data_IF_950148528738
#
_entry.id   IF_950148528738
#
_cell.length_a   1.000
_cell.length_b   1.000
_cell.length_c   1.000
_cell.angle_alpha   90.00
_cell.angle_beta   90.00
_cell.angle_gamma   90.00
#
_symmetry.space_group_name_H-M   'P 1'
#
loop_
_entity.id
_entity.type
_entity.pdbx_description
1 polymer ?
#
# COMPACT_ATOMS: atom_id res chain seq x y z
N UNK A 1 -3.95 18.97 -11.76
CA UNK A 1 -4.14 20.67 -11.30
C UNK A 1 -3.43 21.51 -10.72
N UNK A 2 -3.37 22.41 -10.28
CA UNK A 2 -2.41 22.89 -9.44
C UNK A 2 -2.54 22.39 -8.02
N UNK A 3 -3.56 21.89 -7.69
CA UNK A 3 -3.37 20.98 -6.17
C UNK A 3 -2.39 19.80 -6.57
N UNK A 4 -2.81 18.56 -7.63
CA UNK A 4 -2.09 17.49 -8.06
C UNK A 4 -0.47 17.89 -8.12
N UNK A 5 -0.29 18.79 -8.68
CA UNK A 5 1.15 19.41 -8.80
C UNK A 5 1.91 19.47 -7.21
N UNK A 6 0.95 20.36 -6.54
CA UNK A 6 1.08 20.62 -5.14
C UNK A 6 1.48 19.58 -4.56
N UNK A 7 0.45 18.46 -4.25
CA UNK A 7 0.34 16.83 -3.43
C UNK A 7 1.48 16.21 -3.96
N UNK A 8 1.99 16.31 -5.64
CA UNK A 8 3.33 15.67 -5.84
C UNK A 8 4.62 16.19 -5.28
N UNK A 9 4.87 17.72 -5.06
CA UNK A 9 5.54 17.94 -4.52
C UNK A 9 5.83 18.09 -3.01
N UNK A 10 4.77 18.01 -2.33
CA UNK A 10 4.90 17.63 -0.68
C UNK A 10 5.48 16.36 -0.50
N UNK A 11 4.66 15.25 -1.58
CA UNK A 11 5.04 13.76 -1.14
C UNK A 11 6.64 14.06 -1.91
N UNK A 12 7.20 14.25 -2.77
CA UNK A 12 8.59 14.71 -3.12
C UNK A 12 9.67 15.02 -2.28
N UNK A 13 8.74 16.20 -1.05
CA UNK A 13 9.61 16.74 -0.05
C UNK A 13 9.35 15.66 1.56
N UNK A 14 8.23 14.97 1.87
CA UNK A 14 8.21 14.12 2.45
C UNK A 14 9.12 12.86 2.33
N UNK A 15 9.73 12.09 0.86
CA UNK A 15 10.52 11.32 0.87
C UNK A 15 12.02 12.11 1.01
N UNK A 16 12.00 12.98 0.37
CA UNK A 16 13.75 13.63 0.41
C UNK A 16 13.94 14.00 2.26
N UNK A 17 13.09 14.04 3.13
CA UNK A 17 13.55 14.47 4.36
C UNK A 17 13.58 13.02 5.11
N UNK A 18 12.47 11.76 4.49
CA UNK A 18 13.11 10.56 5.33
C UNK A 18 14.32 9.89 5.11
N UNK A 19 14.51 10.23 3.54
CA UNK A 19 15.68 9.47 3.05
C UNK A 19 17.30 10.59 4.06
N UNK A 20 17.20 11.83 3.84
CA UNK A 20 18.13 12.64 4.77
C UNK A 20 18.18 12.00 5.89
N UNK A 21 17.32 11.69 6.77
CA UNK A 21 17.32 10.66 8.18
C UNK A 21 18.09 9.33 7.93
N UNK A 22 18.07 9.00 6.45
CA UNK A 22 19.33 7.45 6.48
C UNK A 22 17.87 6.15 6.74
N UNK A 23 16.39 6.67 6.31
CA UNK A 23 15.53 5.68 6.65
C UNK A 23 15.87 5.21 4.75
N UNK A 24 15.35 3.68 4.88
CA UNK A 24 15.36 2.77 3.76
C UNK A 24 13.43 3.40 2.91
N UNK A 25 13.80 3.63 1.97
CA UNK A 25 12.30 4.11 1.75
C UNK A 25 12.02 2.88 0.03
N UNK A 26 11.07 2.48 0.19
CA UNK A 26 10.60 1.51 -0.95
C UNK A 26 9.40 2.33 -1.90
N UNK A 27 9.89 3.10 -2.78
CA UNK A 27 9.05 4.18 -3.98
C UNK A 27 8.08 3.36 -5.08
N UNK A 28 7.48 3.24 -4.79
CA UNK A 28 6.67 2.22 -6.19
C UNK A 28 5.47 3.01 -7.07
N UNK A 29 6.27 3.02 -8.14
CA UNK A 29 5.73 4.03 -8.98
C UNK A 29 3.74 3.29 -9.33
N UNK A 30 2.95 4.34 -9.64
CA UNK A 30 2.03 3.83 -9.86
C UNK A 30 1.30 4.06 -10.93
N UNK A 31 0.43 3.05 -11.68
CA UNK A 31 -0.41 2.86 -12.97
C UNK A 31 -1.50 4.04 -13.45
N UNK A 32 -1.57 4.69 -14.05
CA UNK A 32 -2.56 5.27 -14.54
C UNK A 32 -4.07 4.79 -14.61
N UNK A 33 -3.34 2.88 -15.34
CA UNK A 33 -4.85 2.31 -15.30
C UNK A 33 -4.81 1.19 -14.42
N UNK A 34 -5.50 0.37 -13.52
CA UNK A 34 -6.91 0.95 -13.17
C UNK A 34 -6.99 2.15 -12.37
N UNK A 35 -7.69 3.39 -12.23
CA UNK A 35 -7.77 4.42 -11.66
C UNK A 35 -7.84 3.95 -10.34
N UNK A 36 -6.91 4.73 -9.35
CA UNK A 36 -6.72 4.22 -7.97
C UNK A 36 -6.42 5.09 -7.17
N UNK A 37 -6.86 6.43 -7.01
CA UNK A 37 -6.24 7.81 -6.47
C UNK A 37 -6.10 7.64 -5.22
N UNK A 38 -6.53 6.48 -4.29
CA UNK A 38 -6.09 6.49 -2.85
C UNK A 38 -4.68 5.09 -2.64
N UNK A 39 -4.15 4.85 -4.24
CA UNK A 39 -2.97 3.94 -3.84
C UNK A 39 -2.00 3.89 -3.50
N UNK A 40 -1.66 5.41 -3.22
CA UNK A 40 -0.58 6.21 -2.17
C UNK A 40 -0.92 5.73 -0.25
N UNK A 41 -1.82 5.42 -0.23
CA UNK A 41 -1.78 4.71 1.10
C UNK A 41 -2.10 2.96 1.31
N UNK A 42 -1.15 2.58 0.99
CA UNK A 42 -0.89 1.08 0.81
C UNK A 42 -1.10 0.31 2.10
N UNK A 43 -1.17 1.14 3.54
CA UNK A 43 -1.37 1.02 4.69
C UNK A 43 -2.77 0.30 5.14
N UNK A 44 -4.01 0.73 4.49
CA UNK A 44 -5.15 0.09 4.45
C UNK A 44 -5.65 -1.44 4.02
N UNK A 45 -4.33 -2.02 3.00
CA UNK A 45 -4.73 -3.29 2.27
C UNK A 45 -3.67 -4.06 2.91
N UNK A 46 -2.42 -3.48 3.53
CA UNK A 46 -1.34 -4.70 3.78
C UNK A 46 -0.94 -4.14 5.02
N UNK A 47 -0.23 -4.98 6.07
CA UNK A 47 0.59 -4.82 6.94
C UNK A 47 1.79 -6.26 6.85
N UNK A 48 2.49 -5.93 7.53
CA UNK A 48 4.06 -6.49 7.60
C UNK A 48 4.43 -6.99 9.56
N UNK A 49 4.80 -7.92 9.76
CA UNK A 49 5.12 -8.37 11.16
C UNK A 49 6.83 -8.50 11.14
N UNK A 50 7.23 -9.00 12.41
CA UNK A 50 8.40 -8.68 12.20
C UNK A 50 8.94 -10.25 12.44
N UNK A 51 8.01 -11.67 12.35
CA UNK A 51 8.05 -12.89 11.60
C UNK A 51 8.21 -12.69 10.38
N UNK A 52 8.47 -12.02 9.55
CA UNK A 52 8.02 -12.17 7.99
C UNK A 52 5.79 -12.26 7.08
N UNK A 53 5.44 -11.84 8.56
CA UNK A 53 4.12 -12.12 8.13
C UNK A 53 3.50 -10.94 7.45
N UNK A 54 2.76 -11.35 6.12
CA UNK A 54 2.14 -10.25 5.45
C UNK A 54 0.99 -10.73 5.82
N UNK A 55 -0.13 -9.94 6.17
CA UNK A 55 -1.84 -9.71 6.15
C UNK A 55 -1.80 -8.98 5.06
N UNK A 56 -2.95 -9.70 4.14
CA UNK A 56 -3.64 -8.76 3.06
C UNK A 56 -5.34 -8.26 3.73
N UNK A 57 -6.30 -7.28 3.90
CA UNK A 57 -7.09 -6.39 4.39
C UNK A 57 -8.57 -7.11 3.38
N UNK A 58 -9.63 -7.07 3.47
CA UNK A 58 -10.33 -7.10 3.12
C UNK A 58 -11.29 -5.45 2.97
N UNK A 59 -11.49 -4.78 1.96
CA UNK A 59 -11.34 -3.46 1.23
C UNK A 59 -12.87 -3.15 0.88
N UNK A 60 -13.63 -2.33 2.05
CA UNK A 60 -15.27 -2.61 1.92
C UNK A 60 -15.47 -1.99 0.07
N UNK A 61 -14.62 -0.36 0.00
CA UNK A 61 -15.07 -0.24 -1.09
C UNK A 61 -14.71 -0.95 -2.45
N UNK A 62 -15.39 -1.71 -3.56
CA UNK A 62 -14.89 -2.23 -5.00
C UNK A 62 -13.53 -1.46 -5.55
N UNK A 63 -13.67 -0.31 -5.56
CA UNK A 63 -12.51 0.74 -6.59
C UNK A 63 -11.19 -0.13 -5.70
N UNK A 64 -11.25 0.24 -4.04
CA UNK A 64 -9.66 0.08 -3.64
C UNK A 64 -9.35 -1.04 -3.35
N UNK A 65 -10.05 -2.58 -3.55
CA UNK A 65 -9.59 -3.26 -3.71
C UNK A 65 -8.51 -3.77 -5.39
N UNK A 66 -8.60 -2.93 -6.16
CA UNK A 66 -7.50 -2.91 -6.88
C UNK A 66 -6.68 -2.09 -6.72
N UNK A 67 -6.45 -1.38 -5.70
CA UNK A 67 -4.82 -0.63 -4.60
C UNK A 67 -4.13 -2.18 -4.29
N UNK A 68 -4.46 -3.21 -4.19
CA UNK A 68 -3.54 -4.56 -3.93
C UNK A 68 -2.68 -4.40 -5.64
N UNK A 69 -1.92 -3.73 -5.44
CA UNK A 69 -1.10 -4.00 -7.11
C UNK A 69 0.01 -4.78 -6.68
N UNK A 70 0.13 -6.04 -7.76
CA UNK A 70 1.18 -6.70 -7.31
C UNK A 70 2.73 -6.30 -7.95
N UNK A 71 2.69 -5.31 -8.39
CA UNK A 71 3.98 -4.41 -8.52
C UNK A 71 4.23 -3.67 -6.99
N UNK A 72 3.74 -4.15 -5.85
CA UNK A 72 3.77 -3.36 -4.65
C UNK A 72 4.58 -4.90 -4.53
N UNK A 73 3.85 -5.55 -4.35
CA UNK A 73 4.18 -7.12 -3.32
C UNK A 73 5.27 -7.74 -4.16
N UNK A 74 5.71 -7.19 -5.32
CA UNK A 74 7.05 -8.13 -5.86
C UNK A 74 7.74 -6.94 -5.45
N UNK A 75 7.83 -5.66 -4.84
CA UNK A 75 9.01 -4.77 -4.75
C UNK A 75 9.07 -5.35 -3.09
N UNK A 76 8.78 -5.81 -2.46
CA UNK A 76 8.44 -6.06 -0.98
C UNK A 76 9.17 -7.28 -1.15
N UNK A 77 8.98 -8.48 -1.84
CA UNK A 77 9.50 -10.17 -2.20
C UNK A 77 10.85 -9.51 -2.50
N UNK A 78 11.75 -8.38 -3.40
CA UNK A 78 12.98 -8.38 -3.62
C UNK A 78 13.59 -7.97 -2.56
N UNK A 79 13.09 -7.65 -1.65
CA UNK A 79 14.03 -7.01 -0.34
C UNK A 79 14.12 -7.73 1.17
N UNK A 80 12.82 -8.07 1.43
CA UNK A 80 12.28 -9.06 2.31
C UNK A 80 12.01 -10.51 2.46
N UNK A 81 12.31 -11.08 3.29
CA UNK A 81 12.18 -12.66 3.46
C UNK A 81 10.44 -12.71 3.74
N UNK A 82 9.68 -13.11 3.03
CA UNK A 82 8.12 -13.15 3.13
C UNK A 82 8.11 -14.73 3.98
N UNK A 83 7.84 -14.94 4.87
CA UNK A 83 7.44 -16.26 5.75
C UNK A 83 6.51 -16.63 5.78
N UNK A 84 5.13 -15.75 5.49
CA UNK A 84 4.06 -15.74 5.43
C UNK A 84 2.95 -14.93 4.96
N UNK A 85 2.12 -15.22 3.77
CA UNK A 85 1.29 -14.46 3.94
C UNK A 85 -0.63 -14.93 4.55
N UNK A 86 -0.63 -14.61 4.76
CA UNK A 86 -2.22 -14.23 5.42
C UNK A 86 -3.48 -13.50 4.64
N UNK A 87 -3.93 -14.13 3.46
CA UNK A 87 -5.35 -13.25 2.80
C UNK A 87 -6.20 -13.57 3.41
N UNK A 88 -6.89 -11.91 3.89
CA UNK A 88 -8.04 -12.24 4.51
C UNK A 88 -9.08 -11.58 3.82
N UNK A 89 -9.06 -11.23 2.10
CA UNK A 89 -9.14 -10.87 1.16
C UNK A 89 -10.31 -11.79 0.94
N UNK A 90 -10.52 -12.90 0.69
CA UNK A 90 -12.22 -13.63 1.13
C UNK A 90 -13.26 -13.18 1.82
N UNK A 91 -12.40 -12.29 2.59
CA UNK A 91 -14.15 -12.14 3.98
C UNK A 91 -14.82 -11.05 3.08
N UNK A 92 -14.57 -10.56 1.77
CA UNK A 92 -14.82 -9.38 0.71
C UNK A 92 -16.62 -9.90 0.46
N UNK A 93 -16.61 -11.53 0.23
CA UNK A 93 -17.36 -12.19 -0.31
C UNK A 93 -18.85 -12.18 0.81
N UNK A 94 -18.03 -12.04 1.96
CA UNK A 94 -19.42 -12.52 3.14
C UNK A 94 -19.44 -11.05 4.12
N UNK A 95 -19.54 -9.94 2.51
CA UNK A 95 -19.39 -8.01 3.42
C UNK A 95 -18.87 -8.07 4.73
N UNK A 96 -18.00 -8.83 4.91
CA UNK A 96 -16.84 -8.61 6.29
C UNK A 96 -15.47 -7.71 5.83
N UNK A 97 -15.57 -6.24 6.58
CA UNK A 97 -14.35 -5.80 5.96
C UNK A 97 -13.14 -5.35 7.28
N UNK A 98 -12.16 -5.05 7.25
CA UNK A 98 -11.03 -4.55 7.89
C UNK A 98 -10.16 -3.40 7.25
N UNK A 99 -9.79 -2.01 7.47
CA UNK A 99 -8.58 -1.28 6.55
C UNK A 99 -7.79 -1.17 7.73
N UNK A 100 -6.20 -1.62 7.32
CA UNK A 100 -5.45 -1.38 8.39
C UNK A 100 -4.92 0.19 8.74
N UNK A 101 -5.85 1.34 8.48
CA UNK A 101 -5.78 2.11 9.22
C UNK A 101 -7.14 2.76 9.26
N UNK A 102 -7.07 3.22 10.62
CA UNK A 102 -8.71 3.53 11.42
C UNK A 102 -9.69 2.32 12.07
N UNK A 103 -8.78 1.06 12.23
CA UNK A 103 -9.21 0.10 12.70
C UNK A 103 -8.51 0.23 14.16
#
# INVERSE_FOLDING_TARGET
>A
TLAQEKAAAEFTQFISVLRSHGIDLTVVEDTPDPHTPDSIFPNNWISFHTNGTVCLYPMYPKNRRLERKPTVLKAIEEKFIIQKTIDFTYYEQDDIFLEGTGS
#
